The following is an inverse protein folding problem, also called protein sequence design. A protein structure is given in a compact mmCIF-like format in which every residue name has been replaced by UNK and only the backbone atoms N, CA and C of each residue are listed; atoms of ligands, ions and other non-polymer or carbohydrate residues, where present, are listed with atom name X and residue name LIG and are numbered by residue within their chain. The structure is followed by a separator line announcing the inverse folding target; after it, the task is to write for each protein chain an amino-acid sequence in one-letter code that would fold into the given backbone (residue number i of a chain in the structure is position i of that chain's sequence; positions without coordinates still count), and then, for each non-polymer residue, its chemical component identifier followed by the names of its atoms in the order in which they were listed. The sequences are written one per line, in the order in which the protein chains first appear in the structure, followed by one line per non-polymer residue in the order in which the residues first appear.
data_IF_688812690615
#
_entry.id   IF_688812690615
#
_cell.length_a   1.000
_cell.length_b   1.000
_cell.length_c   1.000
_cell.angle_alpha   90.00
_cell.angle_beta   90.00
_cell.angle_gamma   90.00
#
_symmetry.space_group_name_H-M   'P 1'
#
loop_
_entity.id
_entity.type
_entity.pdbx_description
1 polymer ?
#
# COMPACT_ATOMS: atom_id res chain seq x y z
N UNK A 1 14.74 -27.83 -1.39
CA UNK A 1 13.42 -27.50 -1.05
C UNK A 1 13.07 -27.74 -0.29
N UNK A 2 12.60 -26.83 0.75
CA UNK A 2 12.32 -26.78 2.11
C UNK A 2 10.53 -26.78 1.94
N UNK A 3 10.43 -28.01 2.02
CA UNK A 3 8.50 -28.50 1.96
C UNK A 3 8.13 -27.77 3.06
N UNK A 4 6.80 -26.74 3.05
CA UNK A 4 6.31 -26.22 4.19
C UNK A 4 6.02 -27.46 4.80
N UNK A 5 5.25 -27.40 5.87
CA UNK A 5 4.16 -28.01 6.60
C UNK A 5 2.70 -27.67 7.54
N UNK A 6 2.06 -27.93 7.01
CA UNK A 6 0.79 -27.12 7.75
C UNK A 6 0.75 -26.11 9.19
N UNK A 7 1.70 -26.84 10.01
CA UNK A 7 1.28 -26.29 11.66
C UNK A 7 2.85 -25.45 11.10
N UNK A 8 3.70 -25.11 10.61
CA UNK A 8 4.50 -23.93 10.09
C UNK A 8 3.70 -23.22 9.23
N UNK A 9 2.99 -23.68 8.44
CA UNK A 9 1.97 -22.25 7.98
C UNK A 9 0.94 -21.52 8.55
N UNK A 10 0.19 -22.54 9.46
CA UNK A 10 -0.69 -22.13 10.57
C UNK A 10 -0.04 -21.00 11.44
N UNK A 11 1.13 -21.26 11.82
CA UNK A 11 1.58 -20.63 12.81
C UNK A 11 2.17 -18.95 11.82
N UNK A 12 2.57 -19.08 10.92
CA UNK A 12 3.16 -18.05 10.07
C UNK A 12 2.04 -17.12 9.95
N UNK A 13 0.96 -17.85 9.34
CA UNK A 13 -0.60 -16.73 8.73
C UNK A 13 -1.37 -16.28 10.17
N UNK A 14 -0.65 -16.52 11.25
CA UNK A 14 -1.02 -16.51 12.72
C UNK A 14 -3.24 -17.23 12.95
N UNK A 15 -2.56 -18.02 12.35
CA UNK A 15 -3.93 -19.24 12.41
C UNK A 15 -4.26 -20.36 13.21
N UNK A 16 -5.26 -20.96 13.54
CA UNK A 16 -5.62 -22.06 14.54
C UNK A 16 -4.98 -23.30 13.25
N UNK A 17 -4.16 -24.16 13.83
CA UNK A 17 -3.93 -25.49 12.88
C UNK A 17 -5.31 -26.18 12.16
N UNK A 18 -6.37 -26.47 13.14
CA UNK A 18 -7.40 -26.62 12.09
C UNK A 18 -8.17 -26.09 11.15
N UNK A 19 -8.31 -24.88 11.28
CA UNK A 19 -8.99 -23.54 10.39
C UNK A 19 -7.57 -23.93 9.22
N UNK A 20 -6.29 -23.68 9.53
CA UNK A 20 -5.42 -23.96 8.47
C UNK A 20 -5.91 -25.13 7.20
N UNK A 21 -5.74 -25.86 8.26
CA UNK A 21 -5.94 -27.45 7.50
C UNK A 21 -7.24 -27.26 6.53
N UNK A 22 -8.07 -26.84 6.64
CA UNK A 22 -9.67 -26.60 6.06
C UNK A 22 -9.11 -25.97 5.17
N UNK A 23 -8.62 -24.97 5.19
CA UNK A 23 -8.13 -24.18 3.45
C UNK A 23 -7.28 -25.23 2.87
N UNK A 24 -6.48 -25.55 3.50
CA UNK A 24 -5.04 -26.50 2.40
C UNK A 24 -5.92 -27.30 1.91
N UNK A 25 -6.93 -28.02 2.73
CA UNK A 25 -7.48 -28.60 2.11
C UNK A 25 -8.45 -28.77 0.62
N UNK A 26 -9.23 -27.01 1.19
CA UNK A 26 -10.21 -26.96 -0.05
C UNK A 26 -8.88 -26.69 -1.22
N UNK A 27 -7.83 -25.68 -1.03
CA UNK A 27 -6.89 -25.58 -1.99
C UNK A 27 -5.82 -26.65 -2.52
N UNK A 28 -6.05 -27.72 -2.07
CA UNK A 28 -5.63 -28.97 -2.49
C UNK A 28 -7.19 -29.52 -3.24
N UNK A 29 -8.02 -29.62 -3.11
CA UNK A 29 -9.20 -29.84 -4.02
C UNK A 29 -9.54 -29.36 -5.12
N UNK A 30 -8.92 -27.80 -5.31
CA UNK A 30 -8.64 -26.59 -6.36
C UNK A 30 -7.69 -27.39 -7.23
N UNK A 31 -6.64 -27.70 -7.09
CA UNK A 31 -5.29 -28.21 -7.64
C UNK A 31 -4.27 -26.95 -7.80
N UNK A 32 -4.34 -26.41 -6.64
CA UNK A 32 -3.16 -25.21 -6.41
C UNK A 32 -1.85 -26.19 -5.47
N UNK A 33 -2.43 -27.55 -4.30
CA UNK A 33 -1.08 -27.56 -3.28
C UNK A 33 -1.39 -29.21 -3.75
N UNK A 34 -0.37 -29.97 -3.35
CA UNK A 34 -0.43 -31.38 -3.04
C UNK A 34 0.18 -31.37 -1.90
N UNK A 35 -0.43 -32.42 -0.87
CA UNK A 35 -0.10 -32.87 0.60
C UNK A 35 0.65 -34.05 0.27
N UNK A 36 1.55 -34.60 0.91
CA UNK A 36 2.37 -35.44 1.20
C UNK A 36 2.86 -35.90 2.91
N UNK A 37 1.61 -36.73 2.95
CA UNK A 37 2.21 -37.58 4.58
C UNK A 37 3.02 -38.46 4.37
N UNK A 38 4.38 -37.84 5.61
CA UNK A 38 5.03 -38.85 6.33
C UNK A 38 5.32 -38.40 7.93
N UNK A 39 5.05 -40.09 8.25
CA UNK A 39 4.58 -39.75 9.78
C UNK A 39 3.72 -38.77 10.04
N UNK A 40 4.19 -38.56 11.07
CA UNK A 40 3.42 -36.89 12.11
C UNK A 40 3.47 -35.46 10.91
N UNK A 41 4.14 -35.69 9.85
CA UNK A 41 4.24 -34.48 8.91
C UNK A 41 3.14 -34.77 7.82
N UNK A 42 2.86 -32.93 7.27
CA UNK A 42 2.02 -33.31 6.33
C UNK A 42 2.97 -32.39 5.35
N UNK A 43 3.49 -32.69 4.09
CA UNK A 43 4.86 -31.70 3.64
C UNK A 43 3.85 -30.93 2.85
N UNK A 44 3.65 -30.19 2.57
CA UNK A 44 2.61 -29.46 1.27
C UNK A 44 3.89 -28.78 0.19
N UNK A 45 3.16 -29.37 -1.35
CA UNK A 45 3.97 -28.39 -2.23
C UNK A 45 3.22 -28.22 -3.04
N UNK A 46 3.37 -26.51 -3.83
CA UNK A 46 2.64 -26.12 -4.80
C UNK A 46 2.73 -26.98 -6.33
N UNK A 47 1.52 -27.25 -7.09
CA UNK A 47 1.35 -27.20 -8.44
C UNK A 47 1.84 -26.21 -9.20
N UNK A 48 1.94 -26.27 -10.47
CA UNK A 48 2.39 -25.74 -11.60
C UNK A 48 1.69 -24.35 -11.85
N UNK A 49 -0.32 -25.07 -11.64
CA UNK A 49 -1.64 -24.05 -11.49
C UNK A 49 -1.11 -23.07 -10.08
N UNK A 50 -1.22 -23.74 -8.97
CA UNK A 50 -0.49 -23.08 -7.48
C UNK A 50 0.92 -21.95 -7.47
N UNK A 51 1.33 -22.27 -8.48
CA UNK A 51 2.70 -21.41 -8.74
C UNK A 51 2.11 -20.90 -9.42
N UNK A 52 1.51 -20.97 -10.57
CA UNK A 52 0.64 -19.70 -11.70
C UNK A 52 0.06 -18.46 -10.94
N UNK A 53 -0.58 -19.24 -9.66
CA UNK A 53 -1.60 -18.29 -9.31
C UNK A 53 -0.67 -17.61 -8.19
N UNK A 54 0.39 -17.94 -7.52
CA UNK A 54 1.45 -16.90 -6.57
C UNK A 54 1.99 -15.80 -7.93
N UNK A 55 2.65 -16.32 -8.94
CA UNK A 55 2.70 -15.00 -9.76
C UNK A 55 2.09 -13.87 -9.77
N UNK A 56 0.93 -14.37 -10.04
CA UNK A 56 -0.60 -13.50 -10.77
C UNK A 56 -0.44 -12.71 -9.36
N UNK A 57 -0.66 -13.07 -8.30
CA UNK A 57 -1.01 -12.00 -6.56
C UNK A 57 0.18 -11.41 -6.31
N UNK A 58 1.35 -11.86 -6.93
CA UNK A 58 2.43 -11.25 -6.68
C UNK A 58 1.90 -9.87 -7.44
N UNK A 59 2.05 -9.95 -9.20
CA UNK A 59 1.80 -8.92 -10.06
C UNK A 59 0.89 -7.76 -9.08
N UNK A 60 -0.69 -8.55 -8.67
CA UNK A 60 -1.47 -7.47 -8.39
C UNK A 60 -1.02 -7.04 -6.82
N UNK A 61 -0.61 -7.28 -5.76
CA UNK A 61 0.37 -6.66 -5.04
C UNK A 61 1.31 -5.48 -5.59
N UNK A 62 2.17 -6.02 -6.52
CA UNK A 62 3.45 -5.10 -7.00
C UNK A 62 2.30 -3.56 -7.89
N UNK A 63 1.35 -3.58 -8.40
CA UNK A 63 0.37 -3.25 -8.98
C UNK A 63 -0.13 -1.93 -7.71
N UNK A 64 -0.65 -2.84 -6.74
CA UNK A 64 -1.03 -2.01 -5.92
C UNK A 64 0.15 -1.14 -4.56
N UNK A 65 1.42 -1.64 -4.56
CA UNK A 65 1.96 -0.87 -4.01
C UNK A 65 2.93 0.28 -5.03
N UNK A 66 2.92 -0.13 -6.21
CA UNK A 66 3.16 1.21 -6.81
C UNK A 66 2.40 2.90 -6.06
N UNK A 67 3.10 3.69 -5.99
CA UNK A 67 2.36 5.19 -5.41
C UNK A 67 1.63 5.40 -6.75
N UNK A 68 0.22 6.00 -6.43
CA UNK A 68 -0.65 6.31 -6.74
C UNK A 68 -0.09 8.35 -7.71
N UNK A 69 0.08 8.26 -9.23
CA UNK A 69 0.53 9.38 -9.31
C UNK A 69 -0.19 10.62 -8.55
N UNK A 70 -1.40 10.76 -8.16
CA UNK A 70 -1.50 11.62 -6.94
C UNK A 70 -1.04 11.28 -6.06
N UNK A 71 -0.33 10.47 -5.31
CA UNK A 71 0.42 10.93 -4.19
C UNK A 71 1.81 10.77 -4.67
N UNK A 72 2.25 10.51 -5.56
CA UNK A 72 3.78 11.44 -6.30
C UNK A 72 3.67 12.68 -6.08
N UNK A 73 2.37 12.94 -6.81
CA UNK A 73 2.29 14.58 -6.69
C UNK A 73 2.22 14.96 -5.60
N UNK A 74 1.40 14.55 -4.63
CA UNK A 74 1.56 15.16 -3.07
C UNK A 74 2.33 15.25 -2.62
N UNK A 75 3.85 14.34 -2.66
CA UNK A 75 4.41 14.24 -2.30
C UNK A 75 5.59 15.51 -2.76
N UNK A 76 5.35 15.63 -3.99
CA UNK A 76 6.15 16.80 -4.61
C UNK A 76 5.37 17.93 -4.39
N UNK A 77 4.37 18.41 -4.21
CA UNK A 77 3.57 19.69 -3.78
C UNK A 77 4.60 19.68 -2.40
N UNK A 78 4.95 18.51 -1.28
CA UNK A 78 5.39 18.99 0.04
C UNK A 78 6.61 19.33 0.01
N UNK A 79 7.31 18.32 -0.72
CA UNK A 79 8.90 19.17 -0.85
C UNK A 79 8.67 20.88 -1.13
N UNK A 80 8.29 21.30 -2.65
CA UNK A 80 7.81 22.59 -3.17
C UNK A 80 7.45 23.48 -1.80
N UNK A 81 6.78 23.02 -0.50
CA UNK A 81 5.58 23.52 0.38
C UNK A 81 6.91 23.67 1.43
N UNK A 82 7.81 22.66 1.57
CA UNK A 82 8.71 22.84 2.46
C UNK A 82 10.31 23.96 2.38
N UNK A 83 10.39 24.16 0.84
CA UNK A 83 11.58 24.30 0.61
C UNK A 83 11.50 26.30 0.97
N UNK A 84 12.14 27.19 2.18
CA UNK A 84 12.29 28.13 2.25
C UNK A 84 12.41 29.09 0.86
N UNK A 85 11.52 30.18 0.68
CA UNK A 85 11.35 31.04 -0.03
C UNK A 85 11.32 32.56 0.50
N UNK A 86 12.19 33.60 -0.06
CA UNK A 86 12.05 35.06 0.02
C UNK A 86 10.15 35.24 -0.02
N UNK A 87 9.70 35.98 1.00
CA UNK A 87 8.40 36.17 0.97
C UNK A 87 7.40 36.69 -0.08
N UNK A 88 8.67 37.69 -1.03
CA UNK A 88 7.82 38.13 -2.14
C UNK A 88 7.49 36.68 -3.38
N UNK A 89 8.32 35.89 -3.41
CA UNK A 89 7.95 34.53 -3.83
C UNK A 89 7.64 33.60 -3.60
N UNK A 90 7.61 33.55 -2.27
CA UNK A 90 6.56 32.76 -1.41
C UNK A 90 4.59 32.90 -2.07
N UNK A 91 4.13 33.79 -2.47
CA UNK A 91 3.01 34.25 -2.49
C UNK A 91 2.49 33.69 -4.11
N UNK A 92 3.80 34.03 -5.12
CA UNK A 92 3.79 33.30 -6.17
C UNK A 92 3.27 32.27 -6.55
N UNK A 93 4.48 31.32 -5.63
CA UNK A 93 4.73 29.52 -5.61
C UNK A 93 2.99 28.56 -4.96
N UNK A 94 3.01 29.67 -3.74
CA UNK A 94 1.79 28.74 -2.57
C UNK A 94 0.21 28.98 -3.47
N UNK A 95 -0.08 30.08 -4.40
CA UNK A 95 -1.08 30.01 -5.26
C UNK A 95 -1.78 28.94 -5.78
N UNK A 96 -0.76 28.75 -6.61
CA UNK A 96 -0.95 27.42 -7.74
C UNK A 96 -0.91 26.05 -7.52
N UNK A 97 0.38 25.79 -6.15
CA UNK A 97 0.14 24.59 -5.30
C UNK A 97 -1.05 24.58 -4.28
N UNK A 98 -2.02 25.36 -3.99
CA UNK A 98 -3.21 25.63 -3.17
C UNK A 98 -4.36 24.89 -4.15
N UNK A 99 -4.18 25.65 -5.77
CA UNK A 99 -5.08 24.66 -6.83
C UNK A 99 -4.97 23.27 -7.12
N UNK A 100 -3.28 23.12 -7.20
CA UNK A 100 -3.52 21.45 -7.42
C UNK A 100 -3.70 20.79 -5.77
N UNK A 101 -3.90 20.96 -4.61
CA UNK A 101 -4.01 20.16 -3.90
C UNK A 101 -5.70 20.47 -3.82
N UNK A 102 -6.32 21.51 -4.16
CA UNK A 102 -7.67 21.32 -4.25
C UNK A 102 -8.45 20.19 -5.64
N UNK A 103 -7.48 20.42 -6.60
CA UNK A 103 -7.34 18.62 -7.54
C UNK A 103 -7.70 17.59 -7.11
N UNK A 104 -6.59 17.25 -5.75
CA UNK A 104 -6.54 15.96 -5.36
C UNK A 104 -7.55 16.08 -4.26
N UNK A 105 -7.97 17.12 -3.42
CA UNK A 105 -8.90 17.03 -2.55
C UNK A 105 -10.20 16.11 -3.38
N UNK A 106 -10.29 17.07 -3.98
CA UNK A 106 -11.95 16.70 -4.51
C UNK A 106 -11.74 15.18 -6.10
N UNK A 107 -10.73 14.51 -6.46
CA UNK A 107 -10.39 13.70 -7.02
C UNK A 107 -10.09 12.80 -6.01
N UNK A 108 -9.04 12.84 -4.91
CA UNK A 108 -8.33 11.67 -4.25
C UNK A 108 -9.18 10.48 -3.74
N UNK A 109 -8.36 9.21 -2.83
CA UNK A 109 -9.51 8.61 -2.49
C UNK A 109 -9.22 9.57 -0.36
N UNK A 110 -9.73 9.03 0.31
CA UNK A 110 -10.02 9.33 1.47
C UNK A 110 -8.71 9.49 2.49
N UNK A 111 -7.70 8.68 2.69
CA UNK A 111 -6.47 9.35 3.21
C UNK A 111 -5.85 10.75 2.45
N UNK A 112 -5.61 10.13 1.16
CA UNK A 112 -5.07 11.41 0.39
C UNK A 112 -5.61 12.55 0.59
N UNK A 113 -7.13 12.87 0.66
CA UNK A 113 -7.55 13.90 0.75
C UNK A 113 -7.19 14.61 2.29
N UNK A 114 -7.38 13.91 3.08
CA UNK A 114 -7.06 14.11 4.59
C UNK A 114 -5.49 14.74 4.80
N UNK A 115 -4.51 14.38 3.95
CA UNK A 115 -3.27 14.43 3.93
C UNK A 115 -3.08 15.98 3.00
N UNK A 116 -3.47 16.03 1.96
CA UNK A 116 -3.84 17.27 1.20
C UNK A 116 -4.62 18.26 1.97
N UNK A 117 -5.61 18.03 2.57
CA UNK A 117 -6.37 18.98 3.51
C UNK A 117 -5.23 19.74 4.30
N UNK A 118 -4.68 18.93 5.41
CA UNK A 118 -3.37 19.52 5.78
C UNK A 118 -2.45 20.13 5.33
N UNK A 119 -2.18 19.86 4.25
CA UNK A 119 -1.34 20.45 3.66
C UNK A 119 -1.68 21.90 3.09
N UNK A 120 -2.76 22.06 2.93
CA UNK A 120 -3.56 22.77 2.35
C UNK A 120 -3.57 24.02 3.57
N UNK A 121 -4.03 23.40 4.56
CA UNK A 121 -4.00 24.31 5.75
C UNK A 121 -2.93 24.81 6.30
N UNK A 122 -1.98 24.48 6.21
CA UNK A 122 0.02 24.37 6.55
C UNK A 122 0.34 26.21 5.84
N UNK A 123 -0.08 25.82 4.01
CA UNK A 123 0.21 26.50 3.21
C UNK A 123 -0.98 27.84 3.35
N UNK A 124 -2.05 28.05 4.02
CA UNK A 124 -3.12 28.93 4.76
C UNK A 124 -2.39 29.68 6.11
N UNK A 125 -1.65 28.74 6.83
CA UNK A 125 -1.03 29.73 7.95
C UNK A 125 0.04 30.57 7.64
N UNK A 126 0.65 29.63 6.73
CA UNK A 126 2.43 30.32 6.18
C UNK A 126 1.70 31.91 5.62
N UNK A 127 0.74 31.77 4.38
CA UNK A 127 0.46 32.87 3.35
C UNK A 127 -0.47 34.07 4.74
N UNK A 128 -1.25 33.48 5.61
CA UNK A 128 -1.53 33.99 6.43
C UNK A 128 -0.31 35.15 7.32
N UNK A 129 0.39 34.80 7.69
CA UNK A 129 1.64 35.03 8.53
C UNK A 129 2.24 36.13 7.52
N UNK A 130 2.91 36.07 6.68
CA UNK A 130 3.81 36.93 5.67
C UNK A 130 2.96 37.87 5.23
N UNK A 131 1.25 37.97 5.27
CA UNK A 131 0.85 39.84 5.56
C UNK A 131 0.66 40.17 6.71
N UNK A 132 1.13 40.08 7.55
CA UNK A 132 1.12 40.24 9.20
C UNK A 132 2.85 40.96 9.36
N UNK A 133 3.88 40.60 8.53
CA UNK A 133 5.10 40.97 9.08
C UNK A 133 5.83 42.45 7.80
#
# INVERSE_FOLDING_TARGET
MENAYAAQVAKRIDSTVPHTCNILAQMEAEGFITSRPVGRVNYLKLTDRGSSLVLALRQIMDLLDKPDAMRLRLERLHEMVSQECEAECAGLRLGPLRRDLARIIERGDGPLKDEARRLDGEIVIRLSNQRTA
#
